data_IF_658511157805
#
_entry.id   IF_658511157805
#
_cell.length_a   1.000
_cell.length_b   1.000
_cell.length_c   1.000
_cell.angle_alpha   90.00
_cell.angle_beta   90.00
_cell.angle_gamma   90.00
#
_symmetry.space_group_name_H-M   'P 1'
#
loop_
_entity.id
_entity.type
_entity.pdbx_description
1 polymer ?
#
# COMPACT_ATOMS: atom_id res chain seq x y z
N UNK A 1 -27.09 -15.48 0.40
CA UNK A 1 -26.16 -14.53 1.24
C UNK A 1 -25.21 -14.05 0.38
N UNK A 2 -25.11 -12.50 0.56
CA UNK A 2 -24.40 -11.65 -0.42
C UNK A 2 -22.79 -11.69 -0.58
N UNK A 3 -22.10 -11.34 -1.57
CA UNK A 3 -20.70 -11.65 -1.68
C UNK A 3 -20.03 -10.79 -2.64
N UNK A 4 -18.46 -10.84 -2.16
CA UNK A 4 -17.59 -10.00 -2.80
C UNK A 4 -16.61 -10.66 -3.32
N UNK A 5 -16.16 -10.62 -4.63
CA UNK A 5 -14.46 -10.63 -4.68
C UNK A 5 -13.39 -9.57 -5.09
N UNK A 6 -12.62 -9.41 -3.93
CA UNK A 6 -11.37 -8.61 -3.98
C UNK A 6 -9.91 -9.08 -5.29
N UNK A 7 -10.03 -8.37 -6.03
CA UNK A 7 -8.57 -8.65 -6.68
C UNK A 7 -7.82 -7.84 -6.93
N UNK A 8 -6.61 -8.03 -6.10
CA UNK A 8 -5.65 -7.05 -6.13
C UNK A 8 -4.52 -7.33 -6.48
N UNK A 9 -3.28 -7.09 -5.71
CA UNK A 9 -1.48 -7.45 -5.80
C UNK A 9 -1.38 -8.53 -4.75
N UNK A 10 -2.59 -9.40 -4.02
CA UNK A 10 -2.21 -10.08 -3.07
C UNK A 10 -1.93 -11.48 -3.14
N UNK A 11 -1.18 -12.03 -2.14
CA UNK A 11 -0.50 -13.17 -2.00
C UNK A 11 1.26 -13.13 -2.34
N UNK A 12 1.71 -11.71 -2.40
CA UNK A 12 2.80 -11.58 -2.62
C UNK A 12 3.91 -11.43 -1.61
N UNK A 13 3.27 -11.55 -0.53
CA UNK A 13 4.54 -10.99 0.66
C UNK A 13 4.56 -9.25 0.69
N UNK A 14 4.24 -8.95 0.02
CA UNK A 14 4.31 -7.23 0.17
C UNK A 14 3.16 -6.24 0.94
N UNK A 15 3.99 -6.04 2.22
CA UNK A 15 3.19 -5.19 3.29
C UNK A 15 2.39 -4.68 3.20
N UNK A 16 2.44 -3.60 2.58
CA UNK A 16 2.04 -2.34 1.75
C UNK A 16 0.48 -3.37 0.70
N UNK A 17 0.85 -3.99 0.33
CA UNK A 17 -0.54 -4.47 -0.89
C UNK A 17 -1.56 -5.79 0.19
N UNK A 18 -0.80 -6.28 0.94
CA UNK A 18 -1.02 -7.41 2.49
C UNK A 18 -2.25 -5.96 3.31
N UNK A 19 -1.69 -4.90 3.72
CA UNK A 19 -2.04 -4.00 4.39
C UNK A 19 -3.82 -3.16 3.61
N UNK A 20 -3.70 -2.78 2.49
CA UNK A 20 -4.58 -3.35 1.76
C UNK A 20 -5.94 -3.83 1.85
N UNK A 21 -5.45 -5.40 1.87
CA UNK A 21 -6.25 -6.88 1.88
C UNK A 21 -6.66 -6.71 3.53
N UNK A 22 -5.79 -6.74 4.22
CA UNK A 22 -5.97 -6.85 5.55
C UNK A 22 -7.36 -5.68 6.23
N UNK A 23 -7.11 -4.19 6.14
CA UNK A 23 -7.69 -2.90 5.97
C UNK A 23 -8.93 -3.10 5.59
N UNK A 24 -9.36 -3.51 4.43
CA UNK A 24 -10.75 -4.11 3.59
C UNK A 24 -11.19 -4.72 4.08
N UNK A 25 -10.93 -6.36 4.00
CA UNK A 25 -11.32 -7.04 5.12
C UNK A 25 -11.81 -6.70 5.84
N UNK A 26 -11.28 -6.25 7.46
CA UNK A 26 -11.76 -6.03 8.43
C UNK A 26 -13.01 -4.94 8.41
N UNK A 27 -12.95 -3.73 7.34
CA UNK A 27 -13.66 -2.76 7.39
C UNK A 27 -15.00 -3.17 6.50
N UNK A 28 -14.87 -4.71 5.49
CA UNK A 28 -15.93 -5.14 4.88
C UNK A 28 -17.15 -5.89 6.40
N UNK A 29 -16.16 -6.55 7.40
CA UNK A 29 -16.84 -7.19 8.29
C UNK A 29 -17.26 -6.74 8.95
N UNK A 30 -16.72 -5.74 9.88
CA UNK A 30 -17.56 -4.70 10.50
C UNK A 30 -19.16 -4.20 9.88
N UNK A 31 -18.48 -3.42 8.59
CA UNK A 31 -19.86 -3.00 8.27
C UNK A 31 -20.91 -4.00 7.53
N UNK A 32 -20.65 -5.15 7.26
CA UNK A 32 -21.72 -6.15 7.08
C UNK A 32 -21.11 -7.96 7.49
N UNK A 33 -21.18 -8.09 9.10
CA UNK A 33 -20.95 -9.41 9.12
C UNK A 33 -21.41 -10.64 8.79
N UNK A 34 -22.17 -10.84 8.11
CA UNK A 34 -22.93 -11.87 6.81
C UNK A 34 -22.59 -11.86 5.09
N UNK A 35 -21.46 -11.23 5.15
CA UNK A 35 -21.04 -10.77 3.81
C UNK A 35 -19.90 -11.42 3.76
N UNK A 36 -19.56 -12.29 2.60
CA UNK A 36 -19.27 -13.52 1.93
C UNK A 36 -17.76 -12.84 1.56
N UNK A 37 -16.61 -12.69 1.96
CA UNK A 37 -15.56 -12.15 1.36
C UNK A 37 -14.78 -13.78 0.61
N UNK A 38 -14.29 -13.02 -0.64
CA UNK A 38 -13.74 -14.07 -1.65
C UNK A 38 -12.44 -13.30 -2.16
N UNK A 39 -11.51 -14.32 -2.24
CA UNK A 39 -9.71 -13.13 -2.59
C UNK A 39 -9.02 -13.90 -4.07
N UNK A 40 -8.97 -13.03 -4.97
CA UNK A 40 -7.35 -13.84 -6.10
C UNK A 40 -6.31 -13.51 -5.21
N UNK A 41 -6.05 -14.73 -4.97
CA UNK A 41 -4.67 -14.94 -4.34
C UNK A 41 -3.28 -15.83 -4.90
N UNK A 42 -2.05 -15.01 -4.91
CA UNK A 42 -0.64 -15.57 -5.46
C UNK A 42 -0.29 -17.15 -4.35
N UNK A 43 -1.14 -16.75 -3.64
CA UNK A 43 -1.21 -17.65 -2.53
C UNK A 43 -2.12 -18.09 -1.67
N UNK A 44 -2.79 -18.29 -1.76
CA UNK A 44 -4.57 -18.70 -1.53
C UNK A 44 -4.40 -19.76 0.01
N UNK A 45 -3.52 -20.62 0.17
CA UNK A 45 -3.56 -21.07 1.37
C UNK A 45 -3.06 -20.08 2.74
N UNK A 46 -1.95 -19.10 2.36
CA UNK A 46 -1.37 -18.45 3.75
C UNK A 46 -2.44 -17.15 3.72
N UNK A 47 -3.13 -16.82 2.29
CA UNK A 47 -3.97 -15.48 2.49
C UNK A 47 -5.13 -16.12 2.52
N UNK A 48 -5.79 -16.90 2.84
CA UNK A 48 -6.97 -17.73 3.93
C UNK A 48 -6.95 -18.14 5.12
N UNK A 49 -5.93 -18.03 5.68
CA UNK A 49 -5.14 -18.28 6.68
C UNK A 49 -5.24 -16.72 7.78
N UNK A 50 -4.29 -16.16 7.37
CA UNK A 50 -4.01 -14.84 7.69
C UNK A 50 -5.10 -13.94 7.71
N UNK A 51 -6.45 -14.04 6.64
CA UNK A 51 -7.64 -13.51 6.64
C UNK A 51 -9.29 -13.86 6.65
N UNK A 52 -8.69 -14.92 7.47
CA UNK A 52 -10.06 -16.29 7.62
C UNK A 52 -11.26 -15.91 6.25
N UNK A 53 -10.36 -15.78 4.79
CA UNK A 53 -11.79 -15.40 3.85
C UNK A 53 -11.45 -16.65 2.60
N UNK A 54 -12.40 -16.79 2.03
CA UNK A 54 -12.23 -17.78 1.02
C UNK A 54 -11.64 -17.79 -0.36
N UNK A 55 -10.35 -18.15 -0.63
CA UNK A 55 -9.08 -17.48 -1.55
C UNK A 55 -9.44 -18.60 -2.82
N UNK A 56 -8.83 -17.96 -4.03
CA UNK A 56 -8.79 -18.23 -5.30
C UNK A 56 -7.35 -18.26 -5.77
N UNK A 57 -6.83 -19.31 -6.63
CA UNK A 57 -5.61 -18.82 -7.45
C UNK A 57 -6.24 -17.72 -8.59
N UNK A 58 -5.29 -17.06 -8.65
CA UNK A 58 -5.61 -15.55 -9.54
C UNK A 58 -4.85 -15.91 -10.95
N UNK A 59 -3.48 -17.13 -10.85
CA UNK A 59 -3.34 -17.30 -11.72
C UNK A 59 -4.13 -18.48 -13.11
N UNK A 60 -5.11 -19.08 -12.18
CA UNK A 60 -5.96 -20.40 -12.82
C UNK A 60 -7.12 -19.19 -13.04
N UNK A 61 -7.30 -19.75 -14.49
CA UNK A 61 -8.52 -18.99 -15.26
C UNK A 61 -9.66 -19.63 -14.96
N UNK A 62 -9.71 -21.43 -14.26
CA UNK A 62 -10.65 -22.04 -13.60
C UNK A 62 -10.95 -21.35 -12.56
N UNK A 63 -10.33 -20.83 -11.26
CA UNK A 63 -9.96 -20.70 -10.42
C UNK A 63 -11.03 -19.55 -10.35
N UNK A 64 -10.34 -18.14 -11.54
CA UNK A 64 -10.81 -17.21 -11.60
C UNK A 64 -12.33 -16.97 -12.30
N UNK A 65 -12.14 -18.33 -13.04
CA UNK A 65 -13.88 -17.44 -13.36
C UNK A 65 -14.60 -18.43 -12.31
N UNK A 66 -14.63 -19.80 -11.31
CA UNK A 66 -15.35 -19.62 -10.35
C UNK A 66 -15.67 -19.23 -9.56
N UNK A 67 -14.82 -18.64 -8.95
CA UNK A 67 -14.37 -17.66 -8.06
C UNK A 67 -15.43 -15.93 -9.02
N UNK A 68 -15.54 -15.49 -9.83
CA UNK A 68 -16.47 -14.16 -10.21
C UNK A 68 -17.59 -14.92 -10.44
N UNK A 69 -18.04 -16.44 -10.68
CA UNK A 69 -19.25 -16.43 -10.84
C UNK A 69 -20.11 -16.91 -9.63
N UNK A 70 -18.98 -17.09 -8.32
CA UNK A 70 -19.43 -17.41 -7.12
C UNK A 70 -20.23 -15.45 -6.28
N UNK A 71 -19.40 -14.66 -7.18
CA UNK A 71 -19.54 -13.24 -6.48
C UNK A 71 -20.65 -12.36 -7.21
N UNK A 72 -21.61 -12.08 -6.01
CA UNK A 72 -22.36 -10.83 -6.83
C UNK A 72 -21.64 -9.40 -6.86
N UNK A 73 -20.53 -9.02 -7.17
CA UNK A 73 -19.77 -8.08 -6.87
C UNK A 73 -18.34 -8.26 -7.10
N UNK A 74 -17.46 -8.29 -8.35
CA UNK A 74 -16.18 -7.49 -8.09
C UNK A 74 -15.60 -6.62 -7.44
N UNK A 75 -14.75 -6.63 -6.63
CA UNK A 75 -13.92 -5.20 -6.50
C UNK A 75 -12.72 -5.53 -6.72
N UNK A 76 -11.93 -4.54 -8.01
CA UNK A 76 -10.98 -4.47 -8.30
C UNK A 76 -9.76 -3.06 -7.88
N UNK A 77 -9.03 -3.77 -7.39
CA UNK A 77 -8.38 -2.22 -6.99
C UNK A 77 -7.08 -2.93 -5.51
N UNK A 78 -7.52 -1.42 -4.85
CA UNK A 78 -5.75 -1.55 -3.97
C UNK A 78 -4.74 -1.27 -4.65
N UNK A 79 -4.23 -0.19 -4.24
CA UNK A 79 -2.35 -0.82 -4.53
C UNK A 79 -1.86 0.28 -6.26
N UNK A 80 -1.12 -0.14 -7.06
CA UNK A 80 -1.04 -0.07 -7.90
C UNK A 80 -1.15 -0.83 -9.23
N UNK A 81 -2.36 -0.94 -9.52
CA UNK A 81 -2.27 -2.04 -10.55
C UNK A 81 -2.20 -1.82 -11.97
N UNK A 82 -2.72 -0.62 -12.36
CA UNK A 82 -2.91 -0.29 -13.83
C UNK A 82 -1.39 0.73 -14.04
N UNK A 83 -0.44 0.10 -14.49
CA UNK A 83 0.92 0.73 -14.71
C UNK A 83 1.89 -0.08 -15.57
N UNK A 84 2.70 0.49 -16.36
CA UNK A 84 3.18 -0.28 -17.18
C UNK A 84 4.85 -0.44 -16.94
N UNK A 85 5.14 0.41 -15.99
CA UNK A 85 6.14 0.85 -15.63
C UNK A 85 7.12 -0.93 -14.83
N UNK A 86 6.58 -1.05 -14.19
CA UNK A 86 7.09 -2.44 -13.44
C UNK A 86 6.98 -3.73 -14.43
N UNK A 87 5.69 -4.04 -15.47
CA UNK A 87 5.85 -4.94 -16.57
C UNK A 87 4.40 -4.78 -17.53
N UNK A 88 4.80 -4.65 -18.47
CA UNK A 88 3.59 -4.75 -19.63
C UNK A 88 2.27 -6.04 -19.53
N UNK A 89 2.93 -7.12 -19.08
CA UNK A 89 2.28 -8.44 -18.86
C UNK A 89 1.47 -8.16 -17.53
N UNK A 90 1.58 -7.38 -16.36
CA UNK A 90 0.88 -7.22 -15.25
C UNK A 90 0.31 -6.69 -15.56
N UNK A 91 -0.10 -5.18 -16.19
CA UNK A 91 -1.17 -4.48 -16.93
C UNK A 91 -1.91 -5.00 -18.02
N UNK A 92 -1.45 -6.20 -18.68
CA UNK A 92 -2.44 -6.91 -19.49
C UNK A 92 -3.28 -7.70 -18.36
N UNK A 93 -3.10 -8.65 -17.57
CA UNK A 93 -3.22 -9.71 -16.46
C UNK A 93 -4.65 -8.79 -15.91
N UNK A 94 -4.30 -7.18 -15.23
CA UNK A 94 -5.08 -6.82 -14.45
C UNK A 94 -6.11 -6.55 -15.92
N UNK A 95 -5.89 -5.45 -17.17
CA UNK A 95 -7.17 -5.69 -17.92
C UNK A 95 -7.89 -7.41 -17.95
N UNK A 96 -7.29 -8.13 -18.18
CA UNK A 96 -8.04 -9.59 -18.45
C UNK A 96 -8.77 -9.79 -17.13
N UNK A 97 -8.79 -9.12 -15.86
CA UNK A 97 -9.42 -9.46 -14.97
C UNK A 97 -10.86 -8.75 -15.03
N UNK A 98 -10.76 -7.46 -15.02
CA UNK A 98 -11.78 -6.38 -15.79
C UNK A 98 -12.69 -6.92 -16.66
N UNK A 99 -12.20 -7.37 -17.65
CA UNK A 99 -12.88 -7.69 -18.92
C UNK A 99 -13.55 -9.42 -18.92
N UNK A 100 -13.11 -9.73 -17.75
CA UNK A 100 -13.78 -11.48 -16.81
C UNK A 100 -14.75 -11.10 -16.59
N UNK A 101 -14.52 -10.37 -15.71
CA UNK A 101 -15.66 -10.02 -14.78
C UNK A 101 -16.90 -9.07 -16.27
N UNK A 102 -16.77 -8.51 -16.69
CA UNK A 102 -17.84 -8.33 -17.91
C UNK A 102 -18.22 -9.08 -18.87
N UNK A 103 -17.17 -10.07 -19.65
CA UNK A 103 -17.94 -11.37 -20.29
C UNK A 103 -18.69 -12.20 -19.30
N UNK A 104 -18.77 -12.19 -17.96
CA UNK A 104 -19.17 -13.07 -17.47
C UNK A 104 -20.61 -12.20 -16.70
N UNK A 105 -20.84 -11.10 -16.74
CA UNK A 105 -21.78 -10.16 -16.44
C UNK A 105 -21.52 -9.31 -15.16
N UNK A 106 -20.75 -9.60 -14.49
CA UNK A 106 -20.43 -9.75 -13.25
C UNK A 106 -20.07 -8.00 -13.08
N UNK A 107 -20.91 -7.33 -12.24
CA UNK A 107 -20.81 -5.67 -11.83
C UNK A 107 -19.39 -5.62 -11.23
N UNK A 108 -18.93 -4.43 -11.65
CA UNK A 108 -17.25 -4.57 -11.34
C UNK A 108 -17.11 -2.76 -10.59
N UNK A 109 -16.45 -2.82 -9.50
CA UNK A 109 -16.16 -1.44 -8.94
C UNK A 109 -14.34 -1.06 -8.93
N UNK A 110 -14.01 -0.25 -9.56
CA UNK A 110 -12.49 0.15 -8.97
C UNK A 110 -12.50 0.52 -7.88
N UNK A 111 -11.56 0.06 -6.99
CA UNK A 111 -11.79 0.67 -5.91
C UNK A 111 -9.64 1.27 -5.41
N UNK A 112 -10.35 1.80 -4.89
CA UNK A 112 -8.51 3.46 -4.33
C UNK A 112 -7.36 3.05 -5.16
N UNK A 113 -7.55 3.03 -6.30
CA UNK A 113 -6.84 2.40 -7.16
C UNK A 113 -5.70 3.35 -7.78
N UNK A 114 -4.19 3.12 -7.54
CA UNK A 114 -3.13 3.79 -7.82
C UNK A 114 -3.10 3.73 -9.13
N UNK A 115 -3.33 4.62 -10.23
CA UNK A 115 -3.26 5.13 -11.56
C UNK A 115 -1.62 5.51 -11.58
N UNK A 116 -0.43 4.49 -12.28
CA UNK A 116 0.45 4.81 -12.74
C UNK A 116 0.38 5.57 -13.85
N UNK A 117 1.25 6.19 -14.73
CA UNK A 117 1.21 6.63 -16.03
C UNK A 117 1.10 4.96 -16.92
N UNK A 118 0.62 5.16 -18.22
CA UNK A 118 0.34 3.74 -19.09
C UNK A 118 1.17 4.52 -20.36
N UNK A 119 1.92 4.13 -20.38
CA UNK A 119 2.75 5.17 -21.18
C UNK A 119 2.45 4.24 -22.99
N UNK A 120 2.61 2.66 -22.95
CA UNK A 120 1.85 2.24 -23.89
C UNK A 120 0.42 2.35 -24.63
N UNK A 121 0.40 2.79 -25.91
CA UNK A 121 -0.85 3.33 -26.77
C UNK A 121 -1.97 1.92 -26.76
N UNK A 122 -1.57 0.39 -26.20
CA UNK A 122 -2.35 -0.46 -26.52
C UNK A 122 -2.96 -0.78 -25.32
N UNK A 123 -1.81 -0.52 -23.90
CA UNK A 123 -2.32 -0.53 -22.74
C UNK A 123 -3.20 0.68 -22.76
N UNK A 124 -3.00 2.04 -22.87
CA UNK A 124 -3.87 2.94 -22.67
C UNK A 124 -5.36 2.75 -23.12
N UNK A 125 -5.32 2.46 -24.79
CA UNK A 125 -6.31 1.88 -25.18
C UNK A 125 -7.20 0.57 -24.45
N UNK A 126 -6.21 -0.40 -24.28
CA UNK A 126 -7.38 -1.63 -23.21
C UNK A 126 -7.36 -1.48 -21.88
N UNK A 127 -6.83 -0.45 -21.28
CA UNK A 127 -7.34 -0.10 -19.98
C UNK A 127 -8.48 1.08 -20.10
N UNK A 128 -8.53 1.91 -21.25
CA UNK A 128 -9.49 2.58 -21.16
C UNK A 128 -11.19 2.07 -21.44
N UNK A 129 -10.99 1.10 -22.64
CA UNK A 129 -12.08 0.17 -22.72
C UNK A 129 -12.54 -1.12 -21.50
N UNK A 130 -11.63 -1.39 -20.86
CA UNK A 130 -11.81 -1.96 -19.44
C UNK A 130 -12.22 -1.29 -18.59
N UNK A 131 -12.04 -0.30 -18.51
CA UNK A 131 -12.70 0.53 -16.92
C UNK A 131 -13.49 1.45 -16.65
N UNK A 132 -13.83 1.60 -18.22
CA UNK A 132 -15.20 2.38 -19.21
C UNK A 132 -16.65 1.73 -18.34
N UNK A 133 -16.25 0.44 -18.48
CA UNK A 133 -17.22 -0.67 -17.57
C UNK A 133 -17.48 -0.63 -16.49
N UNK A 134 -16.65 -0.13 -15.09
CA UNK A 134 -16.47 -0.44 -14.18
C UNK A 134 -17.80 0.54 -13.73
N UNK A 135 -18.96 0.08 -12.74
CA UNK A 135 -20.22 0.72 -12.26
C UNK A 135 -19.59 1.99 -11.19
N UNK A 136 -18.38 1.71 -10.51
CA UNK A 136 -18.12 2.82 -9.62
C UNK A 136 -16.75 3.12 -9.72
N UNK A 137 -15.84 4.23 -10.03
CA UNK A 137 -14.37 4.32 -10.03
C UNK A 137 -14.29 5.11 -9.30
N UNK A 138 -13.09 4.57 -7.70
CA UNK A 138 -12.30 5.31 -7.02
C UNK A 138 -11.27 5.07 -7.16
N UNK A 139 -10.07 6.48 -6.71
CA UNK A 139 -8.75 6.63 -6.84
C UNK A 139 -8.50 7.20 -5.47
N UNK A 140 -7.20 6.74 -5.15
CA UNK A 140 -6.61 7.11 -3.78
C UNK A 140 -5.81 8.32 -3.83
N UNK A 141 -5.80 8.80 -5.26
CA UNK A 141 -5.26 10.13 -5.11
C UNK A 141 -5.29 11.38 -6.18
N UNK A 142 -5.19 12.36 -6.60
CA UNK A 142 -5.64 13.06 -7.30
C UNK A 142 -4.64 13.15 -8.70
N UNK A 143 -3.74 12.19 -8.84
CA UNK A 143 -2.43 11.85 -9.93
C UNK A 143 -3.54 11.03 -10.62
N UNK A 144 -3.78 9.97 -10.19
CA UNK A 144 -4.32 8.82 -10.29
C UNK A 144 -5.45 9.25 -11.38
N UNK A 145 -6.71 9.88 -10.79
CA UNK A 145 -7.41 10.56 -11.34
C UNK A 145 -7.17 11.38 -12.58
N UNK A 146 -6.43 12.17 -12.42
CA UNK A 146 -5.77 12.74 -14.14
C UNK A 146 -5.70 12.47 -14.42
N UNK A 147 -4.56 11.23 -14.48
CA UNK A 147 -4.34 10.04 -15.48
C UNK A 147 -5.88 9.12 -16.28
N UNK A 148 -6.30 8.93 -15.41
CA UNK A 148 -7.97 8.67 -16.16
C UNK A 148 -8.56 9.43 -16.43
N UNK A 149 -8.24 10.78 -16.24
CA UNK A 149 -9.12 11.97 -17.29
C UNK A 149 -8.07 11.81 -18.54
N UNK A 150 -6.96 11.93 -18.29
CA UNK A 150 -6.45 11.60 -19.82
C UNK A 150 -6.53 10.61 -20.76
N UNK A 151 -6.79 9.59 -19.66
CA UNK A 151 -7.27 7.90 -20.54
C UNK A 151 -8.21 8.17 -21.03
N UNK A 152 -9.07 9.34 -20.93
CA UNK A 152 -10.54 9.99 -21.52
C UNK A 152 -11.47 8.78 -20.99
N UNK A 153 -11.20 8.41 -19.68
CA UNK A 153 -12.52 7.55 -18.78
C UNK A 153 -13.59 9.02 -18.75
N UNK A 154 -15.10 8.44 -19.32
CA UNK A 154 -16.02 9.43 -18.75
C UNK A 154 -17.01 9.15 -17.79
N UNK A 155 -16.80 7.98 -17.44
CA UNK A 155 -17.45 7.38 -15.81
C UNK A 155 -16.71 8.69 -14.79
N UNK A 156 -17.98 8.76 -13.63
CA UNK A 156 -17.46 9.65 -12.57
C UNK A 156 -16.41 9.09 -12.00
N UNK A 157 -15.12 9.66 -11.69
CA UNK A 157 -14.22 9.41 -10.56
C UNK A 157 -14.29 9.84 -9.68
N UNK A 158 -14.13 9.08 -8.33
CA UNK A 158 -14.39 9.83 -7.03
C UNK A 158 -12.90 9.59 -6.10
N UNK A 159 -12.16 10.86 -5.95
CA UNK A 159 -11.10 10.90 -5.05
C UNK A 159 -10.75 10.00 -3.54
N UNK A 160 -10.44 9.09 -3.29
CA UNK A 160 -10.25 8.59 -1.88
C UNK A 160 -9.47 8.49 -1.24
N UNK A 161 -9.20 7.80 -0.31
CA UNK A 161 -7.52 7.69 0.26
C UNK A 161 -7.67 6.07 0.21
N UNK A 162 -6.33 5.98 0.11
CA UNK A 162 -6.03 4.62 0.65
C UNK A 162 -6.22 3.63 1.69
N UNK A 163 -6.84 2.54 1.31
CA UNK A 163 -7.24 1.68 2.45
C UNK A 163 -7.02 1.34 3.85
N UNK A 164 -5.31 1.03 3.48
CA UNK A 164 -4.65 1.16 5.00
C UNK A 164 -4.83 2.44 5.79
N UNK A 165 -5.44 3.47 5.50
CA UNK A 165 -5.56 4.37 6.61
C UNK A 165 -6.94 4.10 7.46
N UNK A 166 -7.39 2.41 7.41
CA UNK A 166 -8.24 1.97 8.05
C UNK A 166 -8.15 0.05 8.74
N UNK A 167 -6.53 0.21 8.73
CA UNK A 167 -5.62 -0.51 9.64
C UNK A 167 -5.88 -0.09 11.22
N UNK A 168 -5.46 -1.57 11.99
CA UNK A 168 -5.25 -1.50 13.16
C UNK A 168 -3.79 -2.14 13.40
N UNK A 169 -2.86 -1.59 14.21
CA UNK A 169 -2.12 -2.11 15.01
C UNK A 169 -2.22 -3.12 15.19
N UNK A 170 -1.04 -4.39 15.58
CA UNK A 170 -1.19 -5.41 16.67
C UNK A 170 -1.22 -5.10 17.95
N UNK A 171 -1.37 -5.71 18.53
CA UNK A 171 -1.11 -6.03 20.50
C UNK A 171 0.12 -5.69 20.49
N UNK A 172 -0.04 -4.73 21.61
CA UNK A 172 1.49 -4.40 22.63
C UNK A 172 2.39 -5.42 22.36
N UNK A 173 2.29 -6.54 23.00
CA UNK A 173 2.89 -7.78 23.36
C UNK A 173 3.39 -8.34 22.33
N UNK A 174 2.61 -8.29 20.68
CA UNK A 174 2.98 -8.90 19.94
C UNK A 174 3.69 -8.11 18.89
N UNK A 175 4.23 -6.60 19.74
CA UNK A 175 5.28 -5.64 18.68
C UNK A 175 6.35 -6.15 19.10
N UNK A 176 6.41 -5.95 20.86
CA UNK A 176 7.49 -5.61 21.54
C UNK A 176 7.87 -7.22 21.15
N UNK A 177 7.39 -8.55 21.18
CA UNK A 177 7.98 -9.74 20.46
C UNK A 177 8.76 -9.72 19.26
N UNK A 178 8.00 -8.63 18.56
CA UNK A 178 8.83 -8.58 17.13
C UNK A 178 10.23 -8.22 17.45
N UNK A 179 9.80 -6.68 17.89
CA UNK A 179 11.59 -5.82 18.11
C UNK A 179 12.27 -6.43 19.23
N UNK A 180 11.88 -7.21 20.00
CA UNK A 180 12.64 -8.04 20.75
C UNK A 180 13.75 -9.35 19.67
N UNK A 181 12.98 -10.13 18.84
CA UNK A 181 13.33 -11.21 17.87
C UNK A 181 14.28 -10.03 17.04
N UNK A 182 14.42 -9.01 17.03
CA UNK A 182 15.13 -8.00 15.41
C UNK A 182 15.91 -7.97 16.28
N UNK A 183 16.40 -7.80 17.89
CA UNK A 183 16.99 -7.07 18.70
C UNK A 183 16.94 -5.40 18.33
N UNK A 184 16.20 -4.78 18.45
CA UNK A 184 15.61 -3.20 18.78
C UNK A 184 15.16 -3.28 20.24
N UNK A 185 15.90 -2.45 20.67
CA UNK A 185 15.31 -2.11 22.28
C UNK A 185 14.28 -1.24 22.22
N UNK A 186 13.81 -1.82 23.32
CA UNK A 186 12.33 -0.95 23.67
C UNK A 186 13.12 0.33 24.65
N UNK A 187 12.90 1.34 23.75
CA UNK A 187 13.37 2.93 24.15
C UNK A 187 12.62 3.89 23.67
N UNK A 188 12.84 5.19 23.66
CA UNK A 188 12.79 6.04 22.58
C UNK A 188 13.96 6.75 22.09
N UNK A 189 13.55 7.34 20.73
CA UNK A 189 14.53 7.48 19.81
C UNK A 189 15.05 6.45 18.18
N UNK A 190 14.15 5.28 18.49
CA UNK A 190 13.97 4.26 17.29
C UNK A 190 13.67 5.34 16.32
N UNK A 191 14.15 4.76 15.26
CA UNK A 191 14.24 5.91 13.74
C UNK A 191 14.28 4.23 12.44
N UNK A 192 13.10 3.77 12.07
CA UNK A 192 12.86 2.69 10.84
C UNK A 192 13.46 3.80 9.47
N UNK A 193 14.19 2.80 8.66
CA UNK A 193 15.02 2.70 7.58
C UNK A 193 14.32 1.89 6.67
N UNK A 194 13.29 2.20 5.78
CA UNK A 194 12.83 1.67 5.17
C UNK A 194 13.09 1.99 3.25
N UNK A 195 14.16 0.92 3.04
CA UNK A 195 14.99 1.16 2.22
C UNK A 195 14.49 -0.02 1.18
N UNK A 196 15.17 0.09 -0.76
CA UNK A 196 14.59 -0.53 -1.43
C UNK A 196 15.85 -0.66 -2.52
N UNK A 197 16.25 -2.02 -3.02
CA UNK A 197 17.12 -1.71 -4.55
C UNK A 197 16.70 -0.89 -5.06
N UNK A 198 17.44 -0.25 -5.93
CA UNK A 198 17.53 0.88 -6.81
C UNK A 198 18.71 1.33 -7.27
N UNK A 199 18.50 0.94 -9.31
CA UNK A 199 19.71 1.58 -9.82
C UNK A 199 19.70 3.24 -9.27
N UNK A 200 20.91 3.18 -8.19
CA UNK A 200 21.14 5.05 -7.92
C UNK A 200 22.71 5.25 -8.16
N UNK A 201 23.07 6.25 -8.41
CA UNK A 201 24.66 6.71 -7.76
C UNK A 201 25.16 6.39 -7.11
N UNK A 202 26.19 6.27 -7.05
CA UNK A 202 27.29 5.61 -6.38
C UNK A 202 27.57 6.14 -4.89
N UNK A 203 26.84 7.37 -4.55
CA UNK A 203 26.91 8.72 -3.73
C UNK A 203 25.77 8.32 -2.41
N UNK A 204 24.71 7.51 -3.00
CA UNK A 204 23.45 7.13 -2.70
C UNK A 204 23.62 6.63 -1.49
N UNK A 205 23.93 4.98 -1.35
CA UNK A 205 23.67 4.29 -0.34
C UNK A 205 24.86 4.75 0.77
N UNK A 206 26.14 5.35 0.52
CA UNK A 206 26.66 5.81 1.03
C UNK A 206 26.16 7.15 1.89
N UNK A 207 25.35 7.82 1.39
CA UNK A 207 24.48 9.01 1.82
C UNK A 207 23.55 8.22 3.40
N UNK A 208 22.76 7.10 2.97
CA UNK A 208 22.15 6.53 3.82
C UNK A 208 22.59 5.84 5.34
N UNK A 209 24.15 5.27 4.79
CA UNK A 209 24.92 4.91 5.94
C UNK A 209 25.09 6.27 7.01
N UNK A 210 25.92 7.53 6.02
CA UNK A 210 26.28 8.46 6.73
C UNK A 210 24.88 8.96 7.52
N UNK A 211 23.63 8.69 7.50
CA UNK A 211 22.56 9.50 7.91
C UNK A 211 22.34 8.58 9.31
N UNK A 212 22.57 7.45 8.87
CA UNK A 212 21.94 6.30 10.28
C UNK A 212 23.48 6.40 11.00
N UNK A 213 24.52 7.17 10.71
CA UNK A 213 25.47 7.03 11.40
C UNK A 213 25.37 8.30 12.23
N UNK A 214 24.57 9.55 12.18
CA UNK A 214 24.32 10.67 12.17
C UNK A 214 23.28 10.41 13.54
N UNK A 215 22.23 9.89 13.40
CA UNK A 215 21.40 9.11 13.76
C UNK A 215 22.01 8.87 15.14
N UNK A 216 22.93 7.55 15.35
CA UNK A 216 23.15 7.03 16.22
C UNK A 216 24.16 7.91 17.32
N UNK A 217 24.71 8.79 16.43
CA UNK A 217 25.78 9.91 17.74
C UNK A 217 25.05 10.77 18.19
N UNK A 218 23.81 11.05 17.83
CA UNK A 218 22.55 12.02 18.32
C UNK A 218 21.55 11.31 19.23
N UNK A 219 21.83 9.84 19.52
CA UNK A 219 20.65 9.31 20.69
C UNK A 219 19.75 8.70 19.91
N UNK A 220 19.80 8.39 19.09
CA UNK A 220 18.26 8.00 18.16
C UNK A 220 19.37 6.54 18.07
N UNK A 221 18.18 5.54 17.74
CA UNK A 221 18.49 3.87 17.70
C UNK A 221 18.12 3.69 16.22
N UNK A 222 18.91 3.90 14.77
CA UNK A 222 18.20 3.38 13.36
C UNK A 222 18.17 2.17 13.45
N UNK A 223 17.06 1.34 12.72
CA UNK A 223 16.74 0.02 12.10
C UNK A 223 16.22 -0.09 10.50
N UNK A 224 17.02 -0.97 10.24
CA UNK A 224 15.84 -1.27 8.50
C UNK A 224 14.72 -1.71 9.13
N UNK A 225 13.80 -1.54 7.95
CA UNK A 225 12.52 -2.00 8.27
C UNK A 225 12.13 -2.52 6.81
N UNK A 226 12.34 -3.69 6.78
CA UNK A 226 11.75 -4.42 5.33
C UNK A 226 10.20 -4.26 5.11
N UNK A 227 9.76 -3.89 4.03
CA UNK A 227 7.89 -4.10 3.83
C UNK A 227 8.33 -4.82 2.48
N UNK A 228 9.11 -5.87 2.18
CA UNK A 228 9.34 -7.03 1.49
C UNK A 228 10.51 -7.96 1.47
N UNK A 229 10.65 -8.71 1.41
CA UNK A 229 11.66 -10.11 1.36
C UNK A 229 12.89 -9.69 0.58
N UNK A 230 12.84 -9.12 -0.51
CA UNK A 230 13.23 -8.62 -1.47
C UNK A 230 14.26 -7.08 -1.17
N UNK A 231 13.89 -6.47 -0.09
CA UNK A 231 14.33 -5.49 0.18
C UNK A 231 15.69 -5.64 1.57
N UNK A 232 15.58 -7.28 1.77
CA UNK A 232 16.76 -8.01 2.73
C UNK A 232 18.18 -7.46 2.43
N UNK A 233 18.14 -8.21 0.51
CA UNK A 233 19.69 -7.76 0.22
C UNK A 233 20.34 -6.49 0.28
N UNK A 234 19.25 -5.59 0.04
CA UNK A 234 20.06 -4.46 0.68
C UNK A 234 20.54 -3.71 1.61
N UNK A 235 19.03 -4.48 2.78
CA UNK A 235 19.53 -3.95 4.41
C UNK A 235 20.91 -4.82 4.40
N UNK A 236 21.49 -5.90 4.42
CA UNK A 236 22.17 -6.93 4.50
C UNK A 236 23.20 -6.16 3.66
N UNK A 237 23.65 -5.88 2.65
CA UNK A 237 24.53 -5.10 1.60
C UNK A 237 24.97 -3.73 2.63
N UNK A 238 24.03 -3.12 2.83
CA UNK A 238 24.24 -1.84 3.32
C UNK A 238 24.95 -2.10 5.20
N UNK A 239 24.62 -3.33 5.86
CA UNK A 239 25.13 -3.81 7.14
C UNK A 239 26.36 -4.24 6.76
N UNK A 240 26.91 -4.97 5.53
CA UNK A 240 27.91 -5.40 5.40
C UNK A 240 28.94 -4.12 5.08
N UNK A 241 28.72 -3.29 4.58
CA UNK A 241 29.18 -2.01 4.48
C UNK A 241 29.42 -0.92 5.89
N UNK A 242 28.53 -0.89 6.55
CA UNK A 242 28.73 -0.52 7.83
C UNK A 242 29.85 -1.08 8.69
N UNK A 243 29.74 -2.81 8.86
CA UNK A 243 31.06 -3.04 9.55
C UNK A 243 32.17 -3.31 8.78
N UNK A 244 32.07 -3.14 7.28
CA UNK A 244 33.60 -2.61 7.07
C UNK A 244 34.21 -1.36 7.24
N UNK A 245 33.16 -0.37 7.77
CA UNK A 245 33.40 1.07 8.11
C UNK A 245 33.75 1.02 9.84
N UNK A 246 34.10 -0.42 10.13
CA UNK A 246 33.74 -0.59 11.65
C UNK A 246 33.28 -0.08 12.55
N UNK A 247 31.98 -0.58 12.21
CA UNK A 247 30.59 -0.41 13.40
C UNK A 247 29.43 -1.13 13.07
N UNK A 248 28.87 -1.14 14.88
CA UNK A 248 28.01 -2.11 14.70
C UNK A 248 27.16 -2.25 13.04
N UNK A 249 26.61 -3.43 12.61
CA UNK A 249 25.17 -3.87 12.35
C UNK A 249 24.21 -2.69 12.82
N UNK A 250 23.46 -2.48 11.69
CA UNK A 250 21.84 -1.90 12.10
C UNK A 250 20.67 -3.22 12.30
N UNK A 251 20.28 -3.30 13.32
CA UNK A 251 18.96 -4.46 13.24
C UNK A 251 17.94 -4.56 11.96
N UNK A 252 17.65 -5.53 11.58
CA UNK A 252 16.67 -5.75 10.54
C UNK A 252 15.09 -6.04 11.06
N UNK A 253 14.39 -5.57 11.12
CA UNK A 253 13.10 -5.53 11.33
C UNK A 253 12.45 -6.52 9.98
N UNK A 254 11.83 -7.29 9.63
CA UNK A 254 10.98 -8.30 8.78
C UNK A 254 10.37 -9.02 8.99
N UNK A 255 9.57 -9.44 8.34
CA UNK A 255 8.43 -10.68 7.97
C UNK A 255 7.84 -10.11 9.39
N UNK A 256 6.92 -9.41 8.48
CA UNK A 256 5.85 -8.89 9.39
C UNK A 256 4.62 -9.01 8.12
N UNK A 257 3.17 -9.11 9.47
CA UNK A 257 2.03 -8.79 8.99
C UNK A 257 1.87 -7.74 9.11
N UNK A 258 1.10 -6.77 8.04
CA UNK A 258 0.60 -5.65 7.67
C UNK A 258 0.21 -4.90 9.65
N UNK A 259 -0.60 -5.52 10.44
CA UNK A 259 -0.73 -5.59 11.30
C UNK A 259 0.59 -4.91 12.21
N UNK A 260 1.53 -6.13 12.64
CA UNK A 260 3.07 -5.96 12.86
C UNK A 260 3.52 -4.85 12.68
N UNK A 261 3.56 -3.90 10.95
CA UNK A 261 4.39 -3.35 10.37
C UNK A 261 4.13 -1.77 10.89
N UNK A 262 2.42 -1.89 11.18
CA UNK A 262 2.09 -0.57 11.95
C UNK A 262 2.32 -0.35 13.05
N UNK A 263 2.06 -1.75 14.09
CA UNK A 263 2.90 -1.75 15.71
C UNK A 263 3.80 -1.20 15.63
N UNK A 264 5.12 -2.14 14.82
CA UNK A 264 5.97 -1.76 14.95
C UNK A 264 6.65 0.29 14.64
N UNK A 265 5.73 0.34 13.14
CA UNK A 265 5.88 2.01 12.89
C UNK A 265 5.49 2.85 14.35
N UNK A 266 4.52 2.45 15.01
CA UNK A 266 4.00 3.68 16.07
C UNK A 266 5.11 3.39 17.01
N UNK A 267 6.43 2.59 16.88
CA UNK A 267 6.98 2.86 18.31
C UNK A 267 8.25 3.62 17.91
N UNK A 268 8.43 4.07 16.47
CA UNK A 268 9.55 5.27 16.07
C UNK A 268 8.91 6.43 16.55
N UNK A 269 10.13 7.10 17.40
CA UNK A 269 10.18 8.66 17.04
C UNK A 269 9.23 9.22 15.87
N UNK A 270 10.55 9.30 14.20
CA UNK A 270 10.16 9.20 12.77
C UNK A 270 10.55 7.98 12.41
N UNK A 271 10.23 7.71 11.10
CA UNK A 271 10.72 6.98 9.92
C UNK A 271 11.40 7.32 8.31
N UNK A 272 12.32 7.09 7.83
CA UNK A 272 12.49 7.02 6.99
C UNK A 272 12.36 6.40 5.66
N UNK A 273 11.65 6.86 4.33
CA UNK A 273 10.99 5.29 3.65
C UNK A 273 11.12 5.87 2.00
N UNK A 274 11.51 4.97 1.53
CA UNK A 274 11.18 5.00 -0.23
C UNK A 274 10.19 4.32 -0.97
N UNK A 275 9.11 3.20 -0.04
CA UNK A 275 8.27 2.90 -0.21
C UNK A 275 7.12 3.50 0.01
N UNK A 276 5.93 3.87 -0.79
CA UNK A 276 4.84 4.90 -0.60
C UNK A 276 4.16 4.12 0.83
N UNK A 277 4.10 2.61 1.18
CA UNK A 277 3.31 2.04 1.85
C UNK A 277 3.79 2.25 3.50
N UNK A 278 4.82 2.47 3.39
CA UNK A 278 5.71 2.72 4.75
C UNK A 278 5.34 4.25 4.85
N UNK A 279 5.06 5.20 4.05
CA UNK A 279 4.82 6.30 4.63
C UNK A 279 3.47 6.28 5.22
N UNK A 280 2.38 5.53 3.96
CA UNK A 280 1.00 5.45 4.54
C UNK A 280 1.06 4.72 6.25
N UNK A 281 1.06 4.06 6.52
CA UNK A 281 1.51 2.94 7.66
C UNK A 281 2.28 3.93 8.72
N UNK A 282 2.96 4.67 8.81
CA UNK A 282 3.63 5.64 9.13
C UNK A 282 2.77 7.08 9.98
N UNK A 283 2.23 7.62 8.49
CA UNK A 283 0.80 8.49 8.75
C UNK A 283 -0.02 7.80 9.43
N UNK A 284 -0.73 6.89 9.73
CA UNK A 284 -1.25 5.75 10.07
C UNK A 284 -1.23 6.04 11.57
N UNK A 285 0.12 5.34 11.70
CA UNK A 285 0.58 5.57 13.26
C UNK A 285 0.82 6.70 13.59
N UNK A 286 0.39 8.04 13.48
CA UNK A 286 1.01 9.25 13.80
C UNK A 286 2.31 10.05 13.95
N UNK A 287 3.07 8.71 13.40
CA UNK A 287 4.59 9.02 13.07
C UNK A 287 4.94 9.83 11.82
N UNK A 288 6.13 11.26 12.39
CA UNK A 288 6.30 11.79 11.30
C UNK A 288 7.40 11.16 10.15
N UNK A 289 7.83 11.36 9.30
CA UNK A 289 8.44 10.68 8.39
C UNK A 289 9.29 11.53 7.49
N UNK A 290 10.30 10.85 6.85
CA UNK A 290 10.93 11.72 5.25
C UNK A 290 10.76 10.50 4.25
N UNK A 291 9.85 10.78 3.41
CA UNK A 291 9.82 10.42 2.17
C UNK A 291 11.08 10.27 0.71
N UNK A 292 11.82 9.08 0.33
CA UNK A 292 12.81 9.53 -0.67
C UNK A 292 12.13 9.34 -2.09
N UNK A 293 11.94 10.36 -2.84
CA UNK A 293 10.84 10.23 -4.00
C UNK A 293 11.57 9.27 -4.84
N UNK A 294 11.77 7.96 -4.99
CA UNK A 294 11.86 7.70 -5.96
C UNK A 294 10.74 7.11 -7.10
N UNK A 295 9.79 7.38 -6.48
CA UNK A 295 8.30 7.24 -7.38
C UNK A 295 7.98 8.98 -7.11
N UNK A 296 6.93 9.27 -8.16
CA UNK A 296 6.75 10.54 -7.73
C UNK A 296 5.36 10.52 -6.99
N UNK A 297 4.20 9.69 -6.67
CA UNK A 297 3.68 9.16 -5.40
C UNK A 297 3.89 9.41 -4.34
N UNK A 298 5.20 9.20 -4.08
CA UNK A 298 6.15 9.51 -2.75
C UNK A 298 6.23 10.69 -2.44
N UNK A 299 6.54 11.75 -3.57
CA UNK A 299 6.85 12.94 -3.09
C UNK A 299 5.13 13.66 -2.72
N UNK A 300 4.17 13.12 -4.09
CA UNK A 300 2.31 13.93 -3.75
C UNK A 300 1.70 13.21 -2.17
N UNK A 301 2.22 12.15 -1.62
CA UNK A 301 1.83 11.48 -0.77
C UNK A 301 2.85 12.29 0.56
N UNK A 302 3.87 12.84 0.98
CA UNK A 302 4.44 13.30 1.30
C UNK A 302 4.02 15.11 1.43
N UNK A 303 3.73 15.46 0.40
CA UNK A 303 3.09 16.67 0.19
C UNK A 303 1.52 16.95 0.72
N UNK A 304 0.81 16.16 0.42
CA UNK A 304 -0.62 15.67 1.05
C UNK A 304 -0.37 15.17 3.11
N UNK A 305 0.31 14.62 2.99
CA UNK A 305 0.80 14.42 5.05
C UNK A 305 1.37 15.46 5.06
N UNK A 306 2.03 16.45 4.72
CA UNK A 306 2.86 17.16 5.60
C UNK A 306 4.19 17.16 5.63
N UNK A 307 4.60 16.22 5.19
CA UNK A 307 6.09 15.48 5.62
C UNK A 307 7.22 15.85 4.71
N UNK A 308 8.43 16.09 5.01
CA UNK A 308 9.27 16.50 4.06
C UNK A 308 9.45 15.35 3.16
N UNK A 309 10.03 15.50 2.20
CA UNK A 309 10.92 14.55 0.97
C UNK A 309 11.68 15.29 0.49
N UNK A 310 12.43 14.25 0.35
CA UNK A 310 13.94 14.15 -0.71
C UNK A 310 13.73 13.39 -1.86
N UNK A 311 14.74 14.49 -3.42
CA UNK A 311 14.32 14.65 -4.47
C UNK A 311 14.92 12.65 -4.74
N UNK A 312 14.60 12.76 -5.69
CA UNK A 312 15.24 11.52 -6.03
C UNK A 312 16.23 11.47 -6.52
N UNK A 313 17.30 10.07 -6.16
CA UNK A 313 18.70 10.41 -6.33
C UNK A 313 19.12 10.85 -7.62
N UNK A 314 18.36 10.12 -8.85
CA UNK A 314 18.98 10.28 -10.14
C UNK A 314 18.90 11.57 -10.72
N UNK A 315 17.77 12.70 -9.86
CA UNK A 315 17.09 13.60 -10.59
C UNK A 315 18.16 14.46 -9.58
N UNK A 316 18.40 14.55 -8.72
CA UNK A 316 18.90 15.95 -7.87
C UNK A 316 20.03 15.48 -7.43
N UNK A 317 21.39 16.35 -7.02
CA UNK A 317 22.27 16.48 -6.23
C UNK A 317 22.03 17.34 -5.04
N UNK A 318 20.97 17.71 -4.56
CA UNK A 318 20.26 18.65 -3.33
C UNK A 318 19.68 17.39 -2.76
N UNK A 319 20.29 16.34 -1.74
CA UNK A 319 20.19 15.28 -1.49
C UNK A 319 20.79 15.49 0.26
N UNK A 320 20.48 15.71 1.11
CA UNK A 320 20.77 15.99 1.88
C UNK A 320 20.41 15.33 3.47
N UNK A 321 20.42 13.78 3.66
CA UNK A 321 19.43 13.15 4.47
C UNK A 321 19.27 13.53 5.88
N UNK A 322 20.73 14.12 6.20
CA UNK A 322 21.54 14.39 7.59
C UNK A 322 20.71 15.30 7.95
N UNK A 323 20.66 16.57 6.92
CA UNK A 323 20.05 17.99 7.25
C UNK A 323 18.37 17.62 7.46
N UNK A 324 17.40 16.48 6.55
CA UNK A 324 16.35 16.01 6.93
C UNK A 324 16.33 15.60 7.99
N UNK A 325 16.43 14.69 8.68
CA UNK A 325 16.71 14.02 9.69
C UNK A 325 17.02 15.17 10.93
N UNK A 326 17.95 15.74 10.94
CA UNK A 326 17.86 17.18 12.10
C UNK A 326 17.14 17.54 11.91
N UNK A 327 16.14 18.39 10.88
CA UNK A 327 14.91 19.12 10.27
C UNK A 327 13.63 18.49 10.75
N UNK A 328 13.67 17.50 10.91
CA UNK A 328 12.88 16.55 11.48
C UNK A 328 12.92 16.08 12.91
N UNK A 329 13.74 15.52 13.67
CA UNK A 329 14.03 15.56 14.66
C UNK A 329 13.86 16.92 15.49
N UNK A 330 14.44 17.94 15.38
CA UNK A 330 13.95 19.35 15.91
C UNK A 330 12.67 19.91 15.67
N UNK A 331 11.41 19.75 14.70
CA UNK A 331 10.60 19.32 14.55
C UNK A 331 9.08 18.60 14.61
N UNK A 332 9.76 17.67 15.56
CA UNK A 332 8.67 16.33 15.17
C UNK A 332 7.30 16.74 16.05
N UNK A 333 7.17 17.50 16.85
CA UNK A 333 5.69 17.70 17.32
C UNK A 333 5.19 18.33 16.55
N UNK A 334 5.45 19.50 15.49
CA UNK A 334 5.23 20.52 14.45
C UNK A 334 4.75 19.49 13.43
N UNK A 335 5.45 18.75 12.93
CA UNK A 335 4.85 17.36 12.37
C UNK A 335 3.90 16.65 12.34
N UNK A 336 4.03 15.83 14.19
CA UNK A 336 3.05 14.88 14.08
C UNK A 336 1.72 15.44 14.29
N UNK A 337 1.83 17.10 14.70
CA UNK A 337 0.39 17.77 15.22
C UNK A 337 -0.50 17.69 13.42
N UNK A 338 0.53 18.27 12.49
CA UNK A 338 0.26 18.41 11.18
C UNK A 338 -0.40 16.83 10.23
N UNK A 339 0.25 16.22 10.35
CA UNK A 339 -0.36 14.76 10.29
C UNK A 339 -1.31 13.96 10.96
N UNK A 340 -1.12 14.43 12.39
CA UNK A 340 -2.59 14.30 12.98
C UNK A 340 -4.26 14.77 12.50
N UNK A 341 -4.00 16.42 11.91
CA UNK A 341 -5.02 16.70 11.55
C UNK A 341 -5.01 16.40 9.87
N UNK A 342 -4.71 15.75 9.06
CA UNK A 342 -4.79 14.88 8.02
C UNK A 342 -5.40 14.15 8.36
N UNK A 343 -4.69 12.51 8.72
CA UNK A 343 -5.03 11.75 9.72
C UNK A 343 -6.88 11.73 8.95
N UNK A 344 -7.56 12.43 9.65
CA UNK A 344 -9.16 12.23 10.18
C UNK A 344 -9.25 12.50 8.42
N UNK A 345 -9.08 13.54 7.85
CA UNK A 345 -9.63 13.30 6.33
C UNK A 345 -9.21 12.08 5.85
N UNK A 346 -7.70 11.26 5.67
CA UNK A 346 -7.76 10.07 5.27
C UNK A 346 -8.48 8.97 5.37
N UNK A 347 -8.76 9.26 6.48
CA UNK A 347 -9.71 8.16 7.21
C UNK A 347 -10.95 7.74 6.97
N UNK A 348 -11.34 9.27 6.66
CA UNK A 348 -12.86 9.43 6.49
C UNK A 348 -12.93 9.23 4.54
N UNK A 349 -12.12 9.84 3.64
CA UNK A 349 -11.82 9.06 3.05
C UNK A 349 -11.76 7.88 2.63
N UNK A 350 -10.64 7.16 3.15
CA UNK A 350 -11.12 5.30 2.91
C UNK A 350 -12.12 4.74 3.23
N UNK A 351 -12.77 4.99 4.16
CA UNK A 351 -13.87 4.63 4.89
C UNK A 351 -15.32 5.05 3.57
N UNK A 352 -15.14 6.04 2.97
CA UNK A 352 -16.14 6.34 1.75
C UNK A 352 -15.87 4.90 0.69
N UNK A 353 -14.51 4.05 0.74
CA UNK A 353 -14.68 3.47 -0.45
C UNK A 353 -15.79 1.76 0.12
N UNK A 354 -15.62 1.89 1.59
CA UNK A 354 -16.24 0.86 2.22
C UNK A 354 -18.15 0.93 1.42
N UNK A 355 -17.87 2.32 2.00
CA UNK A 355 -19.70 2.57 1.88
C UNK A 355 -19.84 2.78 0.48
N UNK A 356 -19.07 2.84 -0.33
CA UNK A 356 -18.88 2.80 -2.05
C UNK A 356 -19.43 0.79 -2.08
N UNK A 357 -18.53 0.39 -1.73
CA UNK A 357 -18.83 -1.15 -2.22
C UNK A 357 -20.16 -1.61 -1.90
N UNK A 358 -20.59 -1.08 -0.48
CA UNK A 358 -22.08 -1.57 -0.04
C UNK A 358 -23.15 -0.75 -0.74
N UNK A 359 -22.60 0.05 -0.84
CA UNK A 359 -23.67 0.55 -1.72
C UNK A 359 -24.29 -0.36 -3.22
N UNK A 360 -23.05 -0.42 -4.00
CA UNK A 360 -23.24 -1.01 -5.03
C UNK A 360 -23.41 -2.55 -5.31
N UNK A 361 -23.37 -3.07 -3.86
CA UNK A 361 -23.13 -4.61 -3.93
C UNK A 361 -24.83 -4.43 -3.53
N UNK A 362 -25.29 -3.65 -2.64
CA UNK A 362 -26.75 -3.38 -2.36
C UNK A 362 -27.90 -3.55 -3.43
N UNK A 363 -27.14 -2.20 -4.48
CA UNK A 363 -28.10 -2.03 -5.45
C UNK A 363 -28.13 -3.30 -6.67
N UNK A 364 -26.80 -3.82 -7.06
CA UNK A 364 -26.74 -5.35 -7.86
C UNK A 364 -27.76 -6.25 -6.96
N UNK A 365 -27.90 -6.75 -5.96
CA UNK A 365 -28.81 -7.55 -4.90
C UNK A 365 -30.32 -7.36 -4.69
N UNK A 366 -30.49 -6.03 -5.36
CA UNK A 366 -31.92 -5.59 -5.50
C UNK A 366 -32.20 -6.10 -6.56
N UNK A 367 -31.34 -5.64 -7.79
CA UNK A 367 -31.61 -5.79 -9.16
C UNK A 367 -32.16 -7.45 -9.43
N UNK A 368 -31.45 -8.35 -9.22
CA UNK A 368 -31.72 -9.75 -9.53
C UNK A 368 -32.92 -10.33 -8.52
N UNK A 369 -33.21 -10.04 -7.42
CA UNK A 369 -34.76 -10.09 -6.92
C UNK A 369 -35.82 -9.70 -7.35
N UNK A 370 -35.43 -8.51 -8.14
CA UNK A 370 -37.17 -8.15 -8.90
C UNK A 370 -36.86 -8.69 -10.47
N UNK A 371 -36.04 -9.42 -11.13
CA UNK A 371 -35.79 -10.44 -12.16
C UNK A 371 -36.56 -11.68 -11.73
N UNK A 372 -36.25 -12.25 -10.77
CA UNK A 372 -36.63 -13.79 -10.65
C UNK A 372 -37.99 -13.57 -10.45
N UNK A 373 -38.79 -12.81 -9.37
CA UNK A 373 -40.20 -12.19 -9.04
C UNK A 373 -40.86 -12.04 -10.73
N UNK A 374 -40.25 -11.79 -12.05
CA UNK A 374 -40.67 -11.66 -12.92
C UNK A 374 -41.05 -12.90 -14.06
N UNK A 375 -39.68 -14.13 -13.50
CA UNK A 375 -39.98 -14.71 -14.35
C UNK A 375 -40.39 -16.30 -14.15
#
# INVERSE_FOLDING_TARGET
MRSVLLSGYYGFGNTGDEAILASTVKALREADPGLKIMVLSRNPKDTSLSYEVECFQRMSPIEVSRAMNKADLVVFGGGSLLQDSTSFRSLLYYIAIIYAARLLGKPLVVYANGIGPIRSKIGRFLAKKALSTARKITVRDRESRDELIRLGIKNEVDVTADPAFLLSPASPEKVEEVLRAANVPEKPGIVFIAIRAIDAPSWFYPEIISAAQYLRGNGFFPAFLLMQDRDREIAEQLNGEIKRRGQEPLPVVGDLSPEDALGVLAKSDFCVGMRLHTLILAARAEVPFIGLEIDPKIGAFCRAAGCPVLPAPKDSRNFDLIAACQHLAKNRDAFAATLKRNLCEFQALAKKNIDMILSVLNQCTSANSSRDLAS
#
